data_IF_933109143148
#
_entry.id   IF_933109143148
#
_cell.length_a   1.000
_cell.length_b   1.000
_cell.length_c   1.000
_cell.angle_alpha   90.00
_cell.angle_beta   90.00
_cell.angle_gamma   90.00
#
_symmetry.space_group_name_H-M   'P 1'
#
loop_
_entity.id
_entity.type
_entity.pdbx_description
1 polymer ?
#
# COMPACT_ATOMS: atom_id res chain seq x y z
N UNK A 1 -7.57 43.50 -29.25
CA UNK A 1 -8.07 42.48 -28.07
C UNK A 1 -9.12 42.31 -27.54
N UNK A 2 -10.21 41.63 -28.19
CA UNK A 2 -11.65 41.63 -28.13
C UNK A 2 -12.18 41.61 -26.85
N UNK A 3 -12.86 42.21 -26.30
CA UNK A 3 -13.68 42.25 -24.77
C UNK A 3 -14.16 40.64 -24.62
N UNK A 4 -14.63 40.26 -25.68
CA UNK A 4 -15.34 38.17 -25.38
C UNK A 4 -13.85 38.04 -25.15
N UNK A 5 -12.93 38.01 -25.30
CA UNK A 5 -12.56 37.09 -25.38
C UNK A 5 -11.38 36.91 -24.12
N UNK A 6 -11.57 38.50 -23.38
CA UNK A 6 -11.06 38.56 -22.23
C UNK A 6 -12.37 37.81 -20.68
N UNK A 7 -13.59 37.93 -21.25
CA UNK A 7 -14.65 37.07 -20.80
C UNK A 7 -14.71 35.69 -20.80
N UNK A 8 -14.29 35.31 -22.10
CA UNK A 8 -14.22 33.55 -22.16
C UNK A 8 -12.84 33.13 -21.47
N UNK A 9 -12.06 33.99 -21.26
CA UNK A 9 -10.41 33.06 -20.71
C UNK A 9 -11.24 33.36 -19.06
N UNK A 10 -11.92 34.06 -19.03
CA UNK A 10 -12.43 34.62 -17.11
C UNK A 10 -13.32 33.71 -16.50
N UNK A 11 -13.97 32.89 -17.39
CA UNK A 11 -15.18 31.73 -17.22
C UNK A 11 -14.00 30.35 -17.30
N UNK A 12 -13.29 30.51 -17.91
CA UNK A 12 -12.54 29.40 -17.68
C UNK A 12 -12.06 29.09 -17.09
N UNK A 13 -11.03 30.25 -16.21
CA UNK A 13 -10.80 30.24 -14.98
C UNK A 13 -11.22 29.98 -13.95
N UNK A 14 -12.36 30.17 -13.77
CA UNK A 14 -13.56 30.10 -12.28
C UNK A 14 -13.71 28.41 -12.75
N UNK A 15 -13.98 27.65 -13.80
CA UNK A 15 -14.44 26.70 -13.57
C UNK A 15 -13.09 25.39 -13.59
N UNK A 16 -11.95 26.13 -14.07
CA UNK A 16 -10.52 25.04 -13.22
C UNK A 16 -10.72 24.83 -11.91
N UNK A 17 -11.03 26.16 -10.69
CA UNK A 17 -10.82 25.89 -9.66
C UNK A 17 -11.42 25.08 -8.84
N UNK A 18 -12.50 24.18 -9.33
CA UNK A 18 -13.64 23.52 -8.10
C UNK A 18 -13.15 22.10 -8.76
N UNK A 19 -12.55 21.72 -9.17
CA UNK A 19 -12.15 20.09 -9.66
C UNK A 19 -11.28 19.14 -8.41
N UNK A 20 -10.71 19.35 -7.78
CA UNK A 20 -10.20 18.98 -7.11
C UNK A 20 -10.43 18.43 -5.11
N UNK A 21 -12.03 17.95 -5.53
CA UNK A 21 -12.86 17.08 -4.35
C UNK A 21 -11.97 15.64 -4.34
N UNK A 22 -10.41 15.57 -3.29
CA UNK A 22 -10.41 14.84 -3.09
C UNK A 22 -10.92 13.66 -2.43
N UNK A 23 -11.51 12.51 -2.80
CA UNK A 23 -12.85 11.99 -1.68
C UNK A 23 -11.96 10.67 -1.24
N UNK A 24 -11.38 11.41 -0.05
CA UNK A 24 -10.79 10.30 1.17
C UNK A 24 -11.73 9.19 1.22
N UNK A 25 -10.94 8.10 1.10
CA UNK A 25 -12.41 6.86 1.69
C UNK A 25 -12.24 6.80 2.97
N UNK A 26 -13.48 6.67 3.32
CA UNK A 26 -13.88 6.79 4.91
C UNK A 26 -13.31 5.48 5.94
N UNK A 27 -12.71 4.42 5.25
CA UNK A 27 -12.18 3.21 5.52
C UNK A 27 -11.47 2.78 4.74
N UNK A 28 -9.89 2.56 5.65
CA UNK A 28 -8.83 1.54 4.94
C UNK A 28 -8.61 0.70 5.71
N UNK A 29 -8.15 -0.51 4.83
CA UNK A 29 -8.32 -1.62 5.96
C UNK A 29 -6.83 -2.41 5.22
N UNK A 30 -6.16 -2.80 6.37
CA UNK A 30 -4.68 -3.13 5.95
C UNK A 30 -5.11 -4.22 6.24
N UNK A 31 -4.52 -5.56 5.78
CA UNK A 31 -4.76 -6.96 5.84
C UNK A 31 -3.36 -7.13 5.38
N UNK A 32 -2.85 -8.32 6.15
CA UNK A 32 -1.62 -9.04 6.42
C UNK A 32 -1.27 -10.56 6.25
N UNK A 33 -1.24 -11.40 5.17
CA UNK A 33 -1.74 -12.98 5.30
C UNK A 33 -0.33 -13.40 5.79
N UNK A 34 -0.10 -14.29 7.23
CA UNK A 34 1.45 -14.12 7.33
C UNK A 34 1.99 -15.35 6.54
N UNK A 35 3.06 -15.34 6.19
CA UNK A 35 3.63 -16.94 5.46
C UNK A 35 2.77 -17.18 3.70
N UNK A 36 2.10 -16.25 3.63
CA UNK A 36 1.71 -16.23 2.45
C UNK A 36 2.91 -15.92 1.31
N UNK A 37 3.24 -16.98 0.34
CA UNK A 37 3.65 -16.41 -0.57
C UNK A 37 2.76 -16.08 -1.74
N UNK A 38 3.34 -15.62 -3.04
CA UNK A 38 2.64 -15.00 -4.20
C UNK A 38 2.58 -15.97 -4.91
N UNK A 39 3.21 -17.25 -5.08
CA UNK A 39 2.64 -18.08 -5.75
C UNK A 39 1.48 -18.76 -5.56
N UNK A 40 0.55 -18.64 -4.21
CA UNK A 40 -0.44 -19.33 -3.72
C UNK A 40 -1.88 -18.81 -4.11
N UNK A 41 -1.29 -17.26 -4.74
CA UNK A 41 -2.52 -16.53 -5.36
C UNK A 41 -2.67 -17.33 -6.69
N UNK A 42 -1.84 -17.85 -7.76
CA UNK A 42 -1.77 -18.36 -8.70
C UNK A 42 -1.86 -19.90 -9.12
N UNK A 43 -1.66 -20.01 -7.84
CA UNK A 43 -1.40 -21.84 -8.12
C UNK A 43 -2.85 -22.49 -7.41
N UNK A 44 -3.57 -21.36 -6.77
CA UNK A 44 -4.91 -22.31 -6.40
C UNK A 44 -6.02 -21.44 -6.88
N UNK A 45 -5.77 -20.41 -7.42
CA UNK A 45 -6.72 -19.67 -8.18
C UNK A 45 -8.26 -20.42 -8.32
N UNK A 46 -8.04 -21.47 -9.15
CA UNK A 46 -9.46 -22.12 -9.35
C UNK A 46 -10.19 -22.73 -8.32
N UNK A 47 -9.03 -22.51 -7.03
CA UNK A 47 -10.00 -22.95 -5.26
C UNK A 47 -10.43 -21.43 -4.54
N UNK A 48 -10.29 -20.61 -5.19
CA UNK A 48 -11.36 -18.98 -4.63
C UNK A 48 -11.60 -18.78 -4.98
N UNK A 49 -13.44 -18.38 -4.47
CA UNK A 49 -14.48 -17.50 -4.95
C UNK A 49 -14.22 -16.34 -5.39
N UNK A 50 -15.26 -15.50 -6.28
CA UNK A 50 -15.27 -14.36 -7.06
C UNK A 50 -14.87 -13.56 -5.99
N UNK A 51 -15.44 -13.29 -5.11
CA UNK A 51 -15.50 -12.08 -3.72
C UNK A 51 -14.19 -12.10 -3.24
N UNK A 52 -13.14 -12.73 -2.94
CA UNK A 52 -11.93 -12.67 -2.76
C UNK A 52 -10.64 -12.51 -3.12
N UNK A 53 -9.87 -13.35 -3.35
CA UNK A 53 -8.42 -12.65 -3.37
C UNK A 53 -8.41 -12.84 -5.33
N UNK A 54 -9.52 -13.45 -5.57
CA UNK A 54 -9.49 -13.46 -7.80
C UNK A 54 -9.99 -11.96 -7.84
N UNK A 55 -11.08 -10.89 -6.70
CA UNK A 55 -11.71 -9.76 -6.85
C UNK A 55 -10.31 -8.96 -6.82
N UNK A 56 -9.80 -8.87 -5.86
CA UNK A 56 -8.86 -7.96 -5.45
C UNK A 56 -7.22 -7.90 -7.08
N UNK A 57 -7.07 -9.45 -7.26
CA UNK A 57 -6.54 -9.31 -8.54
C UNK A 57 -7.22 -8.72 -9.56
N UNK A 58 -8.37 -9.30 -10.11
CA UNK A 58 -9.39 -8.58 -11.27
C UNK A 58 -9.37 -7.28 -10.99
N UNK A 59 -10.12 -6.33 -9.91
CA UNK A 59 -10.59 -5.47 -9.59
C UNK A 59 -9.53 -4.35 -9.00
N UNK A 60 -8.43 -4.88 -8.94
CA UNK A 60 -7.52 -4.36 -7.92
C UNK A 60 -6.06 -4.02 -8.37
N UNK A 61 -5.22 -3.55 -7.94
CA UNK A 61 -3.98 -3.43 -8.28
C UNK A 61 -2.84 -4.48 -7.87
N UNK A 62 -2.07 -5.26 -8.95
CA UNK A 62 -1.46 -6.25 -8.31
C UNK A 62 0.11 -6.71 -8.56
N UNK A 63 0.66 -5.92 -7.62
CA UNK A 63 2.25 -5.88 -7.61
C UNK A 63 2.97 -7.28 -7.40
N UNK A 64 3.34 -7.52 -8.80
CA UNK A 64 3.46 -9.05 -9.07
C UNK A 64 5.50 -9.29 -8.59
N UNK A 65 6.17 -8.27 -8.69
CA UNK A 65 7.61 -7.98 -7.64
C UNK A 65 7.90 -7.58 -7.07
N UNK A 66 7.25 -8.00 -6.07
CA UNK A 66 7.43 -7.11 -4.72
C UNK A 66 8.39 -8.16 -4.06
N UNK A 67 9.55 -7.37 -3.24
CA UNK A 67 10.10 -8.28 -2.52
C UNK A 67 10.51 -7.55 -1.34
N UNK A 68 10.93 -8.14 -0.34
CA UNK A 68 11.28 -7.78 1.04
C UNK A 68 13.31 -7.12 0.66
N UNK A 69 13.59 -5.73 0.86
CA UNK A 69 14.53 -5.04 0.93
C UNK A 69 15.59 -5.32 2.09
N UNK A 70 15.43 -6.72 2.60
CA UNK A 70 15.81 -6.20 3.99
C UNK A 70 15.43 -7.97 4.53
N UNK A 71 16.73 -8.64 5.46
CA UNK A 71 16.96 -9.60 6.19
C UNK A 71 16.41 -8.99 7.61
N UNK A 72 16.55 -10.11 8.64
CA UNK A 72 16.03 -11.23 8.53
C UNK A 72 13.94 -11.09 8.00
N UNK A 73 13.35 -11.61 7.16
CA UNK A 73 12.06 -11.75 6.92
C UNK A 73 11.69 -12.99 8.13
N UNK A 74 11.58 -12.17 9.02
CA UNK A 74 10.49 -12.26 10.36
C UNK A 74 9.11 -11.90 10.43
N UNK A 75 7.98 -12.32 11.45
CA UNK A 75 6.43 -11.68 11.22
C UNK A 75 6.98 -10.35 12.10
N UNK A 76 7.73 -10.06 12.91
CA UNK A 76 7.77 -8.88 13.81
C UNK A 76 8.57 -7.51 13.11
N UNK A 77 9.44 -7.87 12.58
CA UNK A 77 10.25 -7.19 10.77
C UNK A 77 9.31 -6.42 10.31
N UNK A 78 8.81 -7.63 9.49
CA UNK A 78 7.68 -7.83 8.72
C UNK A 78 6.84 -7.07 8.74
N UNK A 79 5.83 -6.93 9.47
CA UNK A 79 4.85 -6.17 10.21
C UNK A 79 5.20 -4.59 10.31
N UNK A 80 6.21 -4.33 10.92
CA UNK A 80 6.54 -2.91 11.25
C UNK A 80 7.29 -2.27 10.11
N UNK A 81 7.55 -3.19 9.12
CA UNK A 81 7.84 -2.35 7.67
C UNK A 81 7.13 -1.98 7.02
N UNK A 82 6.00 -3.19 6.75
CA UNK A 82 4.66 -2.59 6.28
C UNK A 82 3.95 -1.33 6.45
N UNK A 83 3.87 -1.26 7.95
CA UNK A 83 3.03 -0.07 8.32
C UNK A 83 3.90 1.40 8.30
N UNK A 84 5.34 1.29 8.34
CA UNK A 84 5.98 2.71 8.59
C UNK A 84 6.93 2.60 7.67
N UNK A 85 6.92 2.16 6.44
CA UNK A 85 7.63 2.50 4.83
C UNK A 85 9.27 2.47 5.27
N UNK A 86 9.67 1.91 6.08
CA UNK A 86 11.24 1.48 6.32
C UNK A 86 11.33 0.44 6.77
N UNK A 87 13.08 0.31 6.76
CA UNK A 87 13.19 -1.13 7.10
C UNK A 87 13.77 -1.06 8.62
N UNK A 88 14.10 -2.72 8.87
CA UNK A 88 14.75 -2.72 10.34
C UNK A 88 15.76 -1.50 11.09
N UNK A 89 16.27 -1.83 10.27
CA UNK A 89 17.63 -0.53 10.55
C UNK A 89 16.99 0.34 10.86
N UNK A 90 15.58 1.44 10.78
CA UNK A 90 15.15 2.16 11.18
C UNK A 90 14.32 2.49 12.41
N UNK A 91 13.27 1.61 11.56
CA UNK A 91 12.56 1.04 13.01
C UNK A 91 12.81 0.43 14.40
N UNK A 92 13.88 -0.45 14.25
CA UNK A 92 14.42 -1.07 15.21
C UNK A 92 13.81 -2.34 15.58
N UNK A 93 12.96 -2.80 14.58
CA UNK A 93 12.40 -4.55 14.82
C UNK A 93 12.99 -5.41 14.23
N UNK A 94 14.14 -5.80 14.55
CA UNK A 94 15.09 -6.47 14.32
C UNK A 94 15.03 -8.09 13.57
N UNK A 95 14.00 -8.52 14.85
CA UNK A 95 13.18 -9.79 14.90
C UNK A 95 12.21 -10.27 15.69
N UNK A 96 11.76 -11.10 16.24
CA UNK A 96 10.87 -11.89 16.94
C UNK A 96 11.25 -11.83 18.26
N UNK A 97 12.34 -11.77 18.20
CA UNK A 97 13.39 -12.29 19.73
C UNK A 97 14.49 -11.47 19.42
N UNK A 98 15.40 -10.76 20.04
CA UNK A 98 16.72 -10.67 19.98
C UNK A 98 17.21 -10.91 21.71
N UNK A 99 18.70 -10.64 21.70
CA UNK A 99 19.12 -10.69 22.96
C UNK A 99 19.90 -9.09 23.03
N UNK A 100 19.20 -8.38 24.84
CA UNK A 100 19.34 -7.25 25.23
C UNK A 100 20.95 -7.40 25.86
N UNK A 101 22.10 -6.95 25.55
CA UNK A 101 23.19 -6.77 26.39
C UNK A 101 23.25 -6.54 27.35
N UNK A 102 22.38 -5.27 27.97
CA UNK A 102 21.62 -4.90 28.92
C UNK A 102 21.44 -4.89 30.28
N UNK A 103 20.27 -6.30 29.44
CA UNK A 103 19.82 -7.12 30.64
C UNK A 103 20.02 -7.99 30.32
N UNK A 104 20.86 -8.35 29.56
CA UNK A 104 21.92 -10.00 29.39
C UNK A 104 20.63 -10.87 29.00
N UNK A 105 19.50 -10.71 28.47
CA UNK A 105 18.34 -11.86 28.12
C UNK A 105 18.24 -11.58 27.04
#
# INVERSE_FOLDING_TARGET
MNRLLIYALSIFFVIGGFAQQTSKPKLVVGIVVDQMRYDYLTRFENKYGDRGFNRLIAEGYNCKNHHFNYVPTYTAPGHASIYTGTTPRYHGIISNSWYDKSSKR
#
